data_IF_113481682882
#
_entry.id   IF_113481682882
#
_cell.length_a   1.000
_cell.length_b   1.000
_cell.length_c   1.000
_cell.angle_alpha   90.00
_cell.angle_beta   90.00
_cell.angle_gamma   90.00
#
_symmetry.space_group_name_H-M   'P 1'
#
loop_
_entity.id
_entity.type
_entity.pdbx_description
1 polymer ?
#
# COMPACT_ATOMS: atom_id res chain seq x y z
N UNK A 1 37.40 19.67 -0.40
CA UNK A 1 36.82 19.29 -1.82
C UNK A 1 35.19 18.35 -1.29
N UNK A 2 33.96 18.93 -0.64
CA UNK A 2 32.86 18.40 -0.30
C UNK A 2 32.29 17.51 -1.40
N UNK A 3 31.93 16.59 -0.91
CA UNK A 3 31.14 15.68 -1.26
C UNK A 3 30.14 16.29 -1.57
N UNK A 4 29.18 16.33 -2.59
CA UNK A 4 27.58 16.68 -3.05
C UNK A 4 26.56 15.88 -2.42
N UNK A 5 26.19 15.59 -1.22
CA UNK A 5 25.25 15.09 -1.15
C UNK A 5 24.25 14.96 -2.15
N UNK A 6 23.68 13.81 -2.74
CA UNK A 6 22.76 12.97 -3.55
C UNK A 6 21.26 13.59 -3.00
N UNK A 7 20.69 14.00 -3.79
CA UNK A 7 19.30 13.76 -3.56
C UNK A 7 18.54 12.47 -2.69
N UNK A 8 19.17 11.70 -3.01
CA UNK A 8 19.29 10.33 -2.36
C UNK A 8 19.70 10.25 -1.00
N UNK A 9 20.93 10.93 -0.69
CA UNK A 9 21.37 11.13 0.33
C UNK A 9 20.84 12.27 1.60
N UNK A 10 19.80 13.10 0.80
CA UNK A 10 18.88 13.95 1.76
C UNK A 10 17.55 13.01 1.92
N UNK A 11 17.01 12.31 1.54
CA UNK A 11 15.96 11.44 1.47
C UNK A 11 16.59 10.79 3.13
N UNK A 12 17.43 9.72 3.17
CA UNK A 12 17.94 9.03 3.75
C UNK A 12 18.67 9.29 4.79
N UNK A 13 18.32 10.60 5.27
CA UNK A 13 18.64 11.05 7.13
C UNK A 13 17.55 10.58 7.72
N UNK A 14 18.48 9.76 8.33
CA UNK A 14 17.90 8.90 9.37
C UNK A 14 17.04 8.83 10.62
N UNK A 15 16.33 10.27 10.98
CA UNK A 15 15.41 10.90 11.76
C UNK A 15 14.25 11.17 10.70
N UNK A 16 14.48 11.44 9.87
CA UNK A 16 12.76 12.62 9.01
C UNK A 16 11.92 11.37 8.00
N UNK A 17 12.45 10.22 7.32
CA UNK A 17 11.89 9.33 7.14
C UNK A 17 11.41 8.16 7.48
N UNK A 18 9.91 7.85 7.83
CA UNK A 18 9.44 6.38 8.27
C UNK A 18 9.51 5.57 6.98
N UNK A 19 10.46 4.76 7.08
CA UNK A 19 10.58 3.51 6.15
C UNK A 19 9.85 2.17 6.63
N UNK A 20 8.55 1.96 6.03
CA UNK A 20 7.89 0.74 5.92
C UNK A 20 8.36 -0.50 5.50
N UNK A 21 9.70 -0.77 6.07
CA UNK A 21 10.17 -1.79 5.35
C UNK A 21 10.79 -2.91 6.74
N UNK A 22 10.41 -3.81 6.91
CA UNK A 22 11.27 -5.09 7.57
C UNK A 22 10.26 -6.53 7.74
N UNK A 23 10.34 -7.35 7.13
CA UNK A 23 9.99 -8.94 7.63
C UNK A 23 8.61 -9.49 6.21
N UNK A 24 9.00 -10.50 6.54
CA UNK A 24 8.16 -11.24 5.24
C UNK A 24 6.72 -11.13 5.01
N UNK A 25 6.10 -10.13 5.24
CA UNK A 25 4.58 -9.66 4.83
C UNK A 25 4.08 -8.55 5.14
N UNK A 26 4.80 -7.54 4.87
CA UNK A 26 3.97 -5.95 4.86
C UNK A 26 3.12 -6.08 3.75
N UNK A 27 1.54 -6.19 4.43
CA UNK A 27 0.54 -5.96 3.20
C UNK A 27 -0.03 -4.52 3.49
N UNK A 28 -1.03 -3.71 3.56
CA UNK A 28 -2.16 -2.95 3.77
C UNK A 28 -1.76 -2.86 5.30
N UNK A 29 -1.93 -3.88 6.35
CA UNK A 29 -1.86 -3.44 7.75
C UNK A 29 -0.79 -2.48 8.44
N UNK A 30 0.64 -2.74 8.40
CA UNK A 30 1.47 -2.40 8.58
C UNK A 30 1.60 -1.22 7.75
N UNK A 31 0.90 -1.03 6.66
CA UNK A 31 1.04 0.64 6.01
C UNK A 31 -0.11 1.26 6.47
N UNK A 32 -0.75 0.66 7.09
CA UNK A 32 -1.95 2.01 7.69
C UNK A 32 -1.59 1.95 9.13
N UNK A 33 -0.70 1.12 9.99
CA UNK A 33 -0.29 1.64 10.90
C UNK A 33 1.30 2.26 10.67
N UNK A 34 1.84 2.48 10.00
CA UNK A 34 2.59 3.86 9.68
C UNK A 34 1.91 5.18 8.87
N UNK A 35 1.16 4.91 8.89
CA UNK A 35 0.04 6.20 7.87
C UNK A 35 -0.25 6.91 9.45
N UNK A 36 -0.66 6.19 10.31
CA UNK A 36 -1.25 6.46 11.87
C UNK A 36 -0.14 6.84 12.84
N UNK A 37 1.09 6.33 12.63
CA UNK A 37 2.33 6.57 13.09
C UNK A 37 2.75 8.02 12.75
N UNK A 38 3.11 8.07 11.38
CA UNK A 38 3.40 9.48 11.09
C UNK A 38 2.21 10.81 11.25
N UNK A 39 1.11 10.50 11.12
CA UNK A 39 0.09 11.83 12.00
C UNK A 39 0.60 11.63 13.36
N UNK A 40 0.48 11.04 14.47
CA UNK A 40 0.54 10.96 15.62
C UNK A 40 2.10 11.26 16.20
N UNK A 41 3.11 11.13 15.44
CA UNK A 41 4.28 11.60 15.23
C UNK A 41 4.42 13.13 15.44
N UNK A 42 4.05 13.46 14.72
CA UNK A 42 4.04 15.08 13.69
C UNK A 42 3.13 15.90 14.56
N UNK A 43 1.76 15.29 14.69
CA UNK A 43 0.96 16.26 15.55
C UNK A 43 0.17 15.64 16.95
N UNK A 44 0.82 14.56 17.61
CA UNK A 44 0.13 14.43 18.44
C UNK A 44 -0.86 13.58 18.82
N UNK A 45 -1.60 13.14 20.27
CA UNK A 45 -2.65 12.51 20.32
C UNK A 45 -2.85 11.36 19.85
N UNK A 46 -4.03 10.99 19.77
CA UNK A 46 -4.14 10.07 19.16
C UNK A 46 -4.88 9.62 17.83
N UNK A 47 -4.63 8.59 17.37
CA UNK A 47 -5.44 8.19 16.16
C UNK A 47 -6.61 8.52 15.97
N UNK A 48 -7.44 8.37 17.09
CA UNK A 48 -8.89 8.19 16.96
C UNK A 48 -9.20 9.73 16.94
N UNK A 49 -8.71 10.68 17.26
CA UNK A 49 -9.29 12.10 16.72
C UNK A 49 -8.94 12.59 15.63
N UNK A 50 -8.63 11.84 14.69
CA UNK A 50 -8.44 12.05 13.11
C UNK A 50 -9.49 11.27 12.36
N UNK A 51 -9.94 10.23 13.31
CA UNK A 51 -11.03 9.71 12.20
C UNK A 51 -11.65 10.75 11.44
N UNK A 52 -12.16 10.17 10.41
CA UNK A 52 -12.97 10.57 9.14
C UNK A 52 -11.72 11.63 8.55
N UNK A 53 -12.97 12.35 7.43
CA UNK A 53 -12.28 12.84 6.07
C UNK A 53 -11.53 14.21 6.24
N UNK A 54 -10.20 14.61 6.03
CA UNK A 54 -9.86 16.11 5.90
C UNK A 54 -9.37 16.19 7.00
N UNK A 55 -8.96 15.66 8.50
CA UNK A 55 -9.09 16.01 9.90
C UNK A 55 -7.81 15.90 10.27
N UNK A 56 -6.55 15.60 9.38
CA UNK A 56 -4.94 15.41 9.38
C UNK A 56 -4.44 17.09 9.34
N UNK A 57 -3.78 17.89 10.00
CA UNK A 57 -3.90 19.19 9.75
C UNK A 57 -2.76 19.57 8.80
N UNK A 58 -1.85 17.95 8.21
CA UNK A 58 -1.34 18.67 6.86
C UNK A 58 -0.56 17.40 7.00
N UNK A 59 1.08 17.73 5.72
CA UNK A 59 1.55 16.91 5.57
C UNK A 59 2.08 16.20 6.45
N UNK A 60 2.00 13.96 6.64
CA UNK A 60 2.78 14.03 8.07
C UNK A 60 4.48 13.59 7.58
N UNK A 61 5.04 12.74 8.83
CA UNK A 61 6.33 12.22 8.63
C UNK A 61 6.63 11.65 6.96
N UNK A 62 7.21 12.13 5.98
CA UNK A 62 7.11 11.22 4.55
C UNK A 62 7.53 9.53 4.72
N UNK A 63 6.89 9.06 3.79
CA UNK A 63 6.54 7.93 4.23
C UNK A 63 7.17 6.89 2.99
N UNK A 64 7.92 6.02 3.01
CA UNK A 64 8.25 5.36 1.97
C UNK A 64 7.49 3.61 2.12
N UNK A 65 7.03 3.41 0.71
CA UNK A 65 5.66 1.98 1.11
C UNK A 65 6.62 0.69 0.64
N UNK A 66 6.50 -0.22 0.97
CA UNK A 66 7.47 -1.28 -0.30
C UNK A 66 6.01 -2.34 -0.01
N UNK A 67 5.76 -2.44 -0.55
CA UNK A 67 4.74 -3.70 -0.24
C UNK A 67 5.20 -5.30 -0.54
N UNK A 68 5.01 -5.94 0.00
CA UNK A 68 5.16 -7.58 0.16
C UNK A 68 3.62 -8.17 -0.23
N UNK A 69 1.90 -7.39 -0.38
CA UNK A 69 1.42 -8.33 -1.18
C UNK A 69 0.80 -7.32 -2.66
N UNK A 70 0.44 -8.26 -2.99
CA UNK A 70 -0.69 -7.30 -4.59
C UNK A 70 -1.86 -7.74 -4.02
N UNK A 71 -2.82 -6.85 -3.14
CA UNK A 71 -3.62 -6.34 -3.01
C UNK A 71 -4.19 -4.91 -2.65
N UNK A 72 -4.50 -4.83 -1.40
CA UNK A 72 -4.81 -3.44 -0.82
C UNK A 72 -4.42 -2.29 -1.43
N UNK A 73 -3.43 -2.03 -2.43
CA UNK A 73 -3.04 -0.65 -2.58
C UNK A 73 -2.88 0.06 -1.93
N UNK A 74 -2.51 -0.29 -0.54
CA UNK A 74 -2.36 0.96 0.47
C UNK A 74 -1.24 1.70 0.07
N UNK A 75 0.12 1.64 -0.41
CA UNK A 75 0.82 1.72 -1.41
C UNK A 75 0.55 3.60 -1.49
N UNK A 76 -0.42 3.61 -2.39
CA UNK A 76 -1.02 4.61 -3.03
C UNK A 76 -2.56 4.64 -3.11
N UNK A 77 -2.82 4.94 -1.73
CA UNK A 77 -4.08 5.44 -1.06
C UNK A 77 -3.92 6.25 -0.29
N UNK A 78 -4.64 7.37 0.22
CA UNK A 78 -5.00 7.92 1.29
C UNK A 78 -5.56 7.89 2.18
N UNK A 79 -5.73 6.09 3.03
CA UNK A 79 -6.82 6.34 3.49
C UNK A 79 -5.66 5.07 4.82
N UNK A 80 -5.91 5.48 5.66
CA UNK A 80 -5.67 4.58 6.82
C UNK A 80 -6.49 3.80 7.94
N UNK A 81 -6.99 2.23 8.13
CA UNK A 81 -7.70 1.99 8.70
C UNK A 81 -7.34 1.51 9.88
N UNK A 82 -7.25 2.08 10.48
CA UNK A 82 -7.25 1.41 12.02
C UNK A 82 -8.43 0.26 12.80
N UNK A 83 -8.40 -0.52 13.58
CA UNK A 83 -9.42 -1.30 14.58
C UNK A 83 -9.17 -0.07 15.95
N UNK A 84 -10.24 0.08 16.19
CA UNK A 84 -10.24 0.78 17.84
C UNK A 84 -10.78 -0.82 18.47
N UNK A 85 -10.06 -1.12 19.28
CA UNK A 85 -10.49 -2.07 20.32
C UNK A 85 -11.69 -1.86 21.13
N UNK A 86 -11.39 -0.35 21.56
CA UNK A 86 -12.60 -0.64 22.37
C UNK A 86 -14.33 0.11 22.40
N UNK A 87 -14.01 0.04 21.07
CA UNK A 87 -15.30 0.53 20.34
C UNK A 87 -15.81 -1.05 19.54
N UNK A 88 -14.79 -1.72 19.59
CA UNK A 88 -14.77 -3.01 18.23
C UNK A 88 -15.25 -2.61 17.15
N UNK A 89 -14.24 -1.52 16.95
CA UNK A 89 -15.14 -0.52 15.34
C UNK A 89 -13.40 -0.63 14.54
N UNK A 90 -13.86 -0.39 13.31
CA UNK A 90 -12.27 0.40 12.19
C UNK A 90 -12.95 1.35 12.29
N UNK A 91 -11.79 2.20 12.56
CA UNK A 91 -11.95 3.67 12.22
C UNK A 91 -11.02 4.04 11.23
N UNK A 92 -11.94 4.85 10.21
CA UNK A 92 -10.97 4.96 9.11
C UNK A 92 -10.31 6.51 9.20
N UNK A 93 -9.45 6.79 8.78
CA UNK A 93 -8.45 8.20 8.85
C UNK A 93 -8.16 8.42 7.08
N UNK A 94 -8.86 9.82 6.70
CA UNK A 94 -8.84 10.33 5.17
C UNK A 94 -8.56 11.36 5.49
N UNK A 95 -7.20 11.10 4.64
CA UNK A 95 -6.75 12.78 4.01
C UNK A 95 -5.45 12.22 2.95
N UNK A 96 -5.58 13.09 2.05
CA UNK A 96 -4.23 13.43 1.07
C UNK A 96 -2.82 13.78 1.83
N UNK A 97 -2.69 13.80 2.76
CA UNK A 97 -1.33 14.01 3.29
C UNK A 97 -1.14 12.54 3.78
N UNK A 98 -1.74 11.91 3.46
CA UNK A 98 -1.13 10.09 4.30
C UNK A 98 -0.30 9.87 3.13
N UNK A 99 -0.49 10.16 1.63
CA UNK A 99 0.23 9.30 0.60
C UNK A 99 1.51 9.16 1.08
N UNK A 100 2.03 7.79 0.66
CA UNK A 100 3.27 7.47 0.71
C UNK A 100 4.12 8.57 -0.03
N UNK A 101 4.95 9.14 0.19
CA UNK A 101 6.25 9.72 -0.58
C UNK A 101 6.92 8.97 -2.26
N UNK A 102 6.90 7.88 -1.51
CA UNK A 102 6.91 7.07 -2.74
C UNK A 102 6.64 6.01 -2.57
N UNK A 103 6.17 4.50 -3.52
CA UNK A 103 5.84 3.32 -3.34
C UNK A 103 7.15 2.67 -4.63
N UNK A 104 7.70 1.63 -3.99
CA UNK A 104 8.51 0.52 -4.66
C UNK A 104 7.83 -0.78 -4.38
N UNK A 105 7.68 -1.04 -6.09
CA UNK A 105 6.74 -2.21 -6.18
C UNK A 105 7.98 -3.44 -6.72
N UNK A 106 8.72 -4.18 -5.59
CA UNK A 106 9.53 -5.18 -6.61
C UNK A 106 8.61 -6.36 -6.34
N UNK A 107 8.55 -7.55 -7.46
CA UNK A 107 7.57 -8.41 -7.81
C UNK A 107 8.21 -9.56 -7.11
N UNK A 108 9.68 -9.40 -6.98
CA UNK A 108 10.23 -10.89 -5.99
C UNK A 108 10.11 -10.36 -4.58
N UNK A 109 9.38 -9.19 -3.94
CA UNK A 109 9.34 -9.71 -2.88
C UNK A 109 7.99 -9.93 -2.40
N UNK A 110 7.25 -9.74 -3.59
CA UNK A 110 5.57 -10.91 -3.27
C UNK A 110 5.87 -12.29 -3.09
N UNK A 111 7.15 -12.66 -4.14
CA UNK A 111 7.42 -14.35 -3.86
C UNK A 111 7.29 -14.92 -2.30
N UNK A 112 7.73 -14.67 -1.07
CA UNK A 112 7.15 -14.43 0.04
C UNK A 112 6.11 -14.81 0.83
N UNK A 113 4.86 -14.43 -0.12
CA UNK A 113 3.49 -14.78 0.54
C UNK A 113 3.23 -15.92 0.37
N UNK A 114 2.71 -16.33 1.41
CA UNK A 114 1.72 -17.98 1.47
C UNK A 114 0.78 -17.81 0.38
N UNK A 115 0.40 -19.17 -0.59
CA UNK A 115 -0.10 -19.50 -1.21
C UNK A 115 -1.54 -18.68 -0.81
N UNK A 116 -2.26 -18.86 0.23
CA UNK A 116 -3.86 -18.25 0.67
C UNK A 116 -3.54 -17.21 1.01
N UNK A 117 -2.47 -16.21 1.39
CA UNK A 117 -2.58 -14.98 1.08
C UNK A 117 -2.34 -14.29 -0.12
N UNK A 118 -1.70 -14.75 -1.21
CA UNK A 118 -1.72 -14.17 -2.34
C UNK A 118 -3.09 -14.59 -3.43
N UNK A 119 -3.84 -15.83 -2.80
CA UNK A 119 -5.42 -16.06 -3.15
C UNK A 119 -5.93 -14.77 -2.96
N UNK A 120 -6.09 -13.99 -1.67
CA UNK A 120 -6.88 -13.84 -1.13
C UNK A 120 -6.63 -11.86 -1.41
N UNK A 121 -5.58 -11.77 -1.82
CA UNK A 121 -4.91 -10.26 -2.10
C UNK A 121 -5.31 -10.29 -3.25
N UNK A 122 -5.40 -11.42 -4.16
CA UNK A 122 -5.91 -11.50 -5.63
C UNK A 122 -7.43 -11.20 -5.69
N UNK A 123 -8.18 -11.58 -4.93
CA UNK A 123 -9.52 -11.57 -4.99
C UNK A 123 -9.94 -10.24 -4.54
N UNK A 124 -9.12 -9.71 -3.01
CA UNK A 124 -8.89 -8.34 -3.16
C UNK A 124 -8.44 -6.65 -4.17
N UNK A 125 -7.52 -7.44 -4.61
CA UNK A 125 -7.58 -5.99 -5.96
C UNK A 125 -8.77 -6.38 -6.64
N UNK A 126 -9.32 -7.38 -7.31
CA UNK A 126 -10.71 -7.86 -8.45
C UNK A 126 -11.47 -7.18 -8.04
N UNK A 127 -12.10 -7.87 -6.43
CA UNK A 127 -13.00 -6.83 -6.27
C UNK A 127 -12.85 -5.17 -5.69
N UNK A 128 -11.77 -4.67 -5.45
CA UNK A 128 -11.45 -2.85 -5.64
C UNK A 128 -11.56 -2.45 -7.31
N UNK A 129 -11.66 -3.18 -7.83
CA UNK A 129 -11.47 -2.97 -9.70
C UNK A 129 -12.78 -2.94 -10.15
N UNK A 130 -13.72 -3.98 -9.95
CA UNK A 130 -15.02 -4.26 -10.01
C UNK A 130 -15.92 -3.33 -9.12
N UNK A 131 -15.74 -2.19 -8.19
CA UNK A 131 -16.23 -1.90 -7.45
C UNK A 131 -15.99 -0.12 -7.50
N UNK A 132 -14.90 -0.10 -8.26
CA UNK A 132 -14.17 1.20 -8.99
C UNK A 132 -15.33 1.34 -9.98
N UNK A 133 -15.12 0.16 -10.76
CA UNK A 133 -16.02 0.35 -12.42
C UNK A 133 -17.55 0.40 -12.59
N UNK A 134 -17.70 -0.11 -11.37
CA UNK A 134 -19.52 0.16 -10.99
C UNK A 134 -19.88 1.14 -10.09
N UNK A 135 -18.66 2.06 -9.43
CA UNK A 135 -19.24 3.38 -8.59
C UNK A 135 -19.62 4.48 -9.14
N UNK A 136 -20.71 4.95 -8.56
CA UNK A 136 -21.48 6.33 -9.01
C UNK A 136 -20.23 7.42 -9.13
N UNK A 137 -19.28 7.41 -8.67
CA UNK A 137 -18.33 8.15 -8.66
C UNK A 137 -16.81 7.78 -9.57
N UNK A 138 -17.14 6.95 -10.16
CA UNK A 138 -16.55 6.36 -11.58
C UNK A 138 -16.45 7.77 -12.66
N UNK A 139 -15.00 7.74 -13.42
CA UNK A 139 -14.67 8.36 -14.50
C UNK A 139 -13.84 7.68 -15.70
N UNK A 140 -14.23 8.06 -16.68
CA UNK A 140 -13.25 7.55 -18.03
C UNK A 140 -11.84 6.97 -17.44
N UNK A 141 -11.31 7.41 -16.96
CA UNK A 141 -9.51 7.65 -15.84
C UNK A 141 -10.02 6.33 -15.56
N UNK A 142 -10.44 6.39 -14.41
CA UNK A 142 -10.67 5.04 -13.05
C UNK A 142 -11.70 3.60 -14.32
N UNK A 143 -12.19 3.81 -14.82
CA UNK A 143 -12.59 2.65 -15.58
C UNK A 143 -11.39 1.95 -16.81
N UNK A 144 -10.94 2.43 -17.13
CA UNK A 144 -9.85 2.30 -17.98
C UNK A 144 -8.91 1.30 -17.12
N UNK A 145 -8.68 2.24 -16.15
CA UNK A 145 -7.38 1.28 -14.41
C UNK A 145 -8.45 -0.23 -14.32
N UNK A 146 -9.38 0.19 -14.14
CA UNK A 146 -10.21 -1.13 -13.47
C UNK A 146 -10.60 -1.88 -14.65
N UNK A 147 -10.75 -1.84 -15.86
CA UNK A 147 -10.64 -2.69 -17.31
C UNK A 147 -9.29 -3.46 -17.29
N UNK A 148 -8.35 -2.52 -17.38
CA UNK A 148 -6.82 -3.12 -17.11
C UNK A 148 -6.88 -4.18 -16.02
N UNK A 149 -6.91 -3.38 -15.06
CA UNK A 149 -7.03 -4.65 -13.16
C UNK A 149 -7.79 -6.08 -13.21
N UNK A 150 -8.68 -5.82 -13.74
CA UNK A 150 -9.89 -6.78 -13.86
C UNK A 150 -9.62 -7.94 -14.87
N UNK A 151 -8.82 -7.37 -16.15
CA UNK A 151 -7.94 -8.13 -17.41
C UNK A 151 -6.64 -8.66 -16.57
N UNK A 152 -5.91 -8.06 -15.75
CA UNK A 152 -4.40 -8.75 -15.26
C UNK A 152 -4.80 -9.61 -14.45
N UNK A 153 -3.93 -10.43 -14.63
CA UNK A 153 -4.34 -12.31 -14.26
C UNK A 153 -3.80 -11.94 -12.55
N UNK A 154 -3.70 -10.95 -11.68
CA UNK A 154 -4.04 -10.67 -10.51
C UNK A 154 -4.77 -11.78 -9.80
N UNK A 155 -5.82 -12.37 -10.46
CA UNK A 155 -6.84 -13.18 -9.93
C UNK A 155 -6.17 -14.31 -9.47
N UNK A 156 -5.08 -14.68 -9.71
CA UNK A 156 -4.49 -15.67 -9.26
C UNK A 156 -2.53 -16.00 -8.79
N UNK A 157 -1.66 -15.06 -9.92
CA UNK A 157 -0.85 -14.25 -9.29
C UNK A 157 0.00 -13.70 -10.67
N UNK A 158 0.42 -12.37 -10.44
CA UNK A 158 0.79 -11.85 -11.50
C UNK A 158 2.04 -10.84 -11.08
N UNK A 159 3.30 -10.70 -12.17
CA UNK A 159 2.89 -9.03 -12.59
C UNK A 159 3.14 -9.35 -14.43
N UNK A 160 3.07 -8.61 -15.40
CA UNK A 160 2.52 -8.15 -16.08
C UNK A 160 3.99 -8.75 -17.30
N UNK A 161 3.04 -9.34 -18.34
CA UNK A 161 4.12 -10.28 -19.55
C UNK A 161 4.31 -11.56 -19.17
N UNK A 162 3.65 -11.93 -18.31
CA UNK A 162 4.12 -13.60 -17.65
C UNK A 162 3.44 -14.39 -18.44
N UNK A 163 4.09 -15.40 -19.09
CA UNK A 163 3.70 -16.58 -20.32
C UNK A 163 3.60 -17.61 -19.18
N UNK A 164 2.98 -18.58 -19.86
CA UNK A 164 3.02 -19.72 -18.98
C UNK A 164 4.03 -20.24 -18.31
N UNK A 165 5.18 -20.34 -19.17
CA UNK A 165 6.21 -20.72 -18.71
C UNK A 165 6.93 -19.91 -17.43
N UNK A 166 6.71 -18.39 -17.08
CA UNK A 166 6.87 -17.79 -16.27
C UNK A 166 6.46 -17.64 -14.77
N UNK A 167 5.39 -18.11 -15.23
CA UNK A 167 4.40 -18.59 -13.83
C UNK A 167 5.18 -20.63 -13.75
N UNK A 168 5.71 -21.20 -14.65
CA UNK A 168 5.92 -22.46 -14.07
C UNK A 168 7.34 -21.85 -13.50
N UNK A 169 8.53 -21.15 -13.97
CA UNK A 169 9.23 -20.92 -13.26
C UNK A 169 9.42 -20.38 -11.71
N UNK A 170 8.42 -19.78 -11.64
CA UNK A 170 8.36 -18.94 -10.29
C UNK A 170 7.58 -20.18 -9.16
N UNK A 171 6.46 -21.24 -9.75
CA UNK A 171 6.12 -22.45 -8.65
C UNK A 171 7.48 -23.36 -8.56
N UNK A 172 8.31 -23.24 -9.49
CA UNK A 172 9.30 -24.18 -9.32
C UNK A 172 10.29 -24.16 -8.35
N UNK A 173 10.53 -22.62 -7.79
CA UNK A 173 11.74 -21.83 -7.34
C UNK A 173 10.95 -22.00 -5.66
N UNK A 174 9.32 -22.38 -5.63
CA UNK A 174 8.47 -21.71 -4.80
C UNK A 174 8.79 -23.61 -3.80
N UNK A 175 8.88 -24.45 -4.34
CA UNK A 175 8.86 -26.15 -4.29
C UNK A 175 10.37 -26.33 -3.66
#
# INVERSE_FOLDING_TARGET
MGQKKSEFDKVFSAWDILVIAFGAMIGGSPMDVAKAVGVTAKYGGSITEYEGAHKVPGKIIPLIAIPTTAGTGSEVTAFSVITDHSRDYKLTVFSYELFPSYAILDPELLTSAPASVAEACGIDAFIHAEEAYVSTAASPFSDAMADDAMKSGNIAVNPRSSHKRDIAELYHKAI
#
